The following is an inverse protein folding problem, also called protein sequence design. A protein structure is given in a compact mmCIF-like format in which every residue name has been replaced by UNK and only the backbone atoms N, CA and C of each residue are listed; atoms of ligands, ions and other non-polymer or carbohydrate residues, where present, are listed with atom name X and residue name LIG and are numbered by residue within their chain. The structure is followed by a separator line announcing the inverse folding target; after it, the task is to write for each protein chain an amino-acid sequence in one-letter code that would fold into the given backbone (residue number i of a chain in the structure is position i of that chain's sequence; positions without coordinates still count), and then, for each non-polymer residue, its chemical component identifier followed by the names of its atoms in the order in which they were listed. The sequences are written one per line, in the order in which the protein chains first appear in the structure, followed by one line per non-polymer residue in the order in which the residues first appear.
data_IF_199165755074
#
_entry.id   IF_199165755074
#
_cell.length_a   1.000
_cell.length_b   1.000
_cell.length_c   1.000
_cell.angle_alpha   90.00
_cell.angle_beta   90.00
_cell.angle_gamma   90.00
#
_symmetry.space_group_name_H-M   'P 1'
#
loop_
_entity.id
_entity.type
_entity.pdbx_description
1 polymer ?
#
# COMPACT_ATOMS: atom_id res chain seq x y z
N UNK A 1 -3.69 -11.39 12.26
CA UNK A 1 -2.80 -10.56 11.47
C UNK A 1 -4.00 -9.71 11.53
N UNK A 2 -3.44 -8.20 11.44
CA UNK A 2 -4.27 -7.39 10.77
C UNK A 2 -3.47 -6.28 9.78
N UNK A 3 -3.41 -6.52 8.48
CA UNK A 3 -2.92 -5.81 7.94
C UNK A 3 -3.77 -4.61 6.42
N UNK A 4 -4.73 -3.52 6.93
CA UNK A 4 -5.80 -2.64 6.53
C UNK A 4 -5.12 -2.07 5.19
N UNK A 5 -3.53 -1.85 5.10
CA UNK A 5 -3.31 -1.08 3.55
C UNK A 5 -3.41 -2.35 2.57
N UNK A 6 -3.18 -3.75 2.67
CA UNK A 6 -2.81 -4.92 2.36
C UNK A 6 -4.71 -5.15 1.54
N UNK A 7 -5.39 -5.04 2.67
CA UNK A 7 -6.75 -5.28 2.54
C UNK A 7 -7.65 -4.05 1.43
N UNK A 8 -7.38 -2.46 1.80
CA UNK A 8 -7.86 -1.91 0.94
C UNK A 8 -6.84 -1.57 -0.64
N UNK A 9 -5.84 -2.22 -0.83
CA UNK A 9 -4.92 -2.41 -2.09
C UNK A 9 -6.21 -3.33 -3.14
N UNK A 10 -6.28 -4.89 -2.01
CA UNK A 10 -7.09 -6.24 -2.89
C UNK A 10 -8.28 -5.67 -3.11
N UNK A 11 -8.98 -4.56 -2.18
CA UNK A 11 -10.09 -4.24 -2.60
C UNK A 11 -10.57 -3.24 -3.58
N UNK A 12 -9.62 -2.62 -3.69
CA UNK A 12 -9.86 -1.75 -5.19
C UNK A 12 -9.50 -1.94 -6.40
N UNK A 13 -8.60 -3.04 -6.22
CA UNK A 13 -8.12 -4.09 -7.51
C UNK A 13 -9.30 -5.07 -8.30
N UNK A 14 -10.00 -5.59 -6.92
CA UNK A 14 -11.13 -6.07 -6.93
C UNK A 14 -12.36 -5.90 -7.57
N UNK A 15 -12.56 -4.27 -7.16
CA UNK A 15 -13.60 -3.43 -7.32
C UNK A 15 -13.39 -3.21 -8.91
N UNK A 16 -12.21 -2.44 -9.25
CA UNK A 16 -11.90 -2.38 -10.64
C UNK A 16 -12.05 -3.67 -11.89
N UNK A 17 -11.70 -5.19 -11.03
CA UNK A 17 -11.90 -6.15 -12.03
C UNK A 17 -13.76 -6.34 -12.12
N UNK A 18 -14.54 -6.32 -11.14
CA UNK A 18 -15.63 -6.17 -11.01
C UNK A 18 -16.09 -5.34 -11.98
N UNK A 19 -15.91 -4.21 -11.85
CA UNK A 19 -16.45 -2.88 -12.77
C UNK A 19 -16.26 -3.57 -14.20
N UNK A 20 -14.85 -3.90 -14.89
CA UNK A 20 -14.32 -3.97 -16.05
C UNK A 20 -15.41 -5.27 -16.50
N UNK A 21 -14.93 -6.09 -15.65
CA UNK A 21 -16.12 -7.20 -16.32
C UNK A 21 -17.67 -7.34 -16.25
N UNK A 22 -17.97 -6.23 -15.66
CA UNK A 22 -19.56 -5.69 -15.50
C UNK A 22 -19.69 -5.12 -17.17
N UNK A 23 -18.65 -4.12 -17.34
CA UNK A 23 -18.48 -3.06 -18.80
C UNK A 23 -18.66 -4.39 -19.80
N UNK A 24 -17.23 -5.23 -19.73
CA UNK A 24 -17.09 -6.33 -21.00
C UNK A 24 -18.77 -6.96 -20.87
N UNK A 25 -19.09 -7.39 -20.01
CA UNK A 25 -20.51 -8.41 -20.13
C UNK A 25 -21.54 -7.55 -20.99
N UNK A 26 -21.89 -6.25 -21.15
CA UNK A 26 -22.57 -5.28 -21.38
C UNK A 26 -22.44 -4.90 -22.63
N UNK A 27 -21.20 -5.49 -23.34
CA UNK A 27 -20.94 -4.88 -24.67
C UNK A 27 -21.62 -5.90 -25.53
N UNK A 28 -22.21 -6.84 -25.47
CA UNK A 28 -22.77 -7.84 -26.78
C UNK A 28 -23.66 -8.53 -25.78
N UNK A 29 -25.20 -8.19 -26.30
CA UNK A 29 -26.26 -8.58 -25.35
C UNK A 29 -26.04 -9.66 -25.24
N UNK A 30 -25.31 -10.82 -26.60
CA UNK A 30 -25.31 -12.21 -26.56
C UNK A 30 -24.70 -12.92 -25.18
N UNK A 31 -23.93 -12.31 -24.60
CA UNK A 31 -22.60 -12.26 -23.82
C UNK A 31 -23.63 -12.38 -22.39
N UNK A 32 -24.47 -10.92 -21.97
CA UNK A 32 -25.24 -10.65 -20.83
C UNK A 32 -25.93 -12.20 -21.28
N UNK A 33 -27.28 -12.50 -22.21
CA UNK A 33 -28.18 -13.08 -22.23
C UNK A 33 -27.53 -14.46 -21.51
N UNK A 34 -26.23 -15.23 -22.05
CA UNK A 34 -25.74 -15.99 -21.88
C UNK A 34 -24.80 -16.24 -20.00
N UNK A 35 -24.19 -15.16 -19.78
CA UNK A 35 -24.41 -14.25 -18.44
C UNK A 35 -25.35 -14.78 -17.17
N UNK A 36 -26.62 -14.58 -17.76
CA UNK A 36 -27.72 -14.41 -17.02
C UNK A 36 -28.59 -15.69 -17.15
N UNK A 37 -28.40 -16.18 -17.59
CA UNK A 37 -29.03 -18.37 -18.23
C UNK A 37 -28.06 -18.93 -17.10
N UNK A 38 -26.53 -18.56 -16.45
CA UNK A 38 -26.08 -19.79 -16.04
C UNK A 38 -26.04 -18.92 -14.73
N UNK A 39 -25.91 -17.78 -14.37
CA UNK A 39 -26.23 -17.42 -13.14
C UNK A 39 -27.55 -17.85 -12.37
N UNK A 40 -28.67 -18.26 -13.23
CA UNK A 40 -29.95 -18.65 -12.91
C UNK A 40 -29.77 -20.01 -12.73
N UNK A 41 -29.14 -20.74 -13.21
CA UNK A 41 -28.58 -22.58 -13.11
C UNK A 41 -27.54 -22.61 -12.24
N UNK A 42 -26.91 -21.64 -11.58
CA UNK A 42 -26.37 -21.50 -10.08
C UNK A 42 -27.19 -21.04 -8.90
N UNK A 43 -28.43 -20.67 -9.34
CA UNK A 43 -29.01 -20.48 -8.04
C UNK A 43 -29.46 -19.36 -8.21
N UNK A 44 -28.61 -18.17 -8.41
CA UNK A 44 -28.55 -16.79 -8.11
C UNK A 44 -29.81 -16.28 -8.11
N UNK A 45 -30.25 -15.01 -7.15
CA UNK A 45 -32.01 -14.86 -7.27
C UNK A 45 -31.39 -13.75 -7.90
N UNK A 46 -32.23 -13.72 -9.03
CA UNK A 46 -31.87 -12.80 -10.43
C UNK A 46 -33.74 -12.59 -10.69
N UNK A 47 -34.40 -11.42 -10.94
CA UNK A 47 -35.50 -10.49 -11.23
C UNK A 47 -35.68 -11.47 -12.39
N UNK A 48 -36.37 -11.88 -12.84
CA UNK A 48 -37.26 -12.43 -14.06
C UNK A 48 -37.22 -11.32 -15.35
N UNK A 49 -37.58 -9.85 -14.81
CA UNK A 49 -37.74 -8.81 -15.51
C UNK A 49 -36.97 -7.67 -16.02
N UNK A 50 -34.96 -8.12 -15.58
CA UNK A 50 -34.39 -7.50 -15.97
C UNK A 50 -33.76 -7.63 -17.80
N UNK A 51 -34.21 -6.58 -17.87
CA UNK A 51 -33.78 -6.18 -19.66
C UNK A 51 -32.27 -5.93 -19.61
N UNK A 52 -31.71 -6.14 -20.88
CA UNK A 52 -30.65 -5.66 -20.84
C UNK A 52 -30.26 -4.16 -20.92
N UNK A 53 -31.26 -3.03 -21.64
CA UNK A 53 -30.60 -1.56 -21.59
C UNK A 53 -30.72 -0.90 -20.27
N UNK A 54 -32.10 -2.07 -19.58
CA UNK A 54 -31.99 -1.87 -18.01
C UNK A 54 -31.07 -1.85 -17.24
N UNK A 55 -30.04 -2.79 -17.54
CA UNK A 55 -28.71 -2.92 -16.90
C UNK A 55 -27.60 -2.26 -17.25
N UNK A 56 -27.47 -1.96 -18.45
CA UNK A 56 -27.02 -1.08 -19.47
C UNK A 56 -26.92 0.44 -18.55
N UNK A 57 -27.89 0.80 -18.37
CA UNK A 57 -28.14 1.71 -18.15
C UNK A 57 -27.97 1.98 -16.53
N UNK A 58 -27.98 1.15 -15.56
CA UNK A 58 -27.80 1.47 -14.02
C UNK A 58 -26.27 0.78 -14.09
N UNK A 59 -25.48 -0.12 -15.10
CA UNK A 59 -23.63 0.16 -15.03
C UNK A 59 -23.10 1.86 -15.33
N UNK A 60 -24.15 2.02 -16.08
CA UNK A 60 -23.83 3.54 -16.72
C UNK A 60 -24.27 4.47 -15.59
N UNK A 61 -25.51 4.92 -15.09
CA UNK A 61 -25.32 5.57 -14.05
C UNK A 61 -24.07 5.21 -13.11
N UNK A 62 -23.59 4.26 -12.47
CA UNK A 62 -22.37 4.07 -11.86
C UNK A 62 -23.28 4.07 -9.74
N UNK A 63 -24.63 4.55 -9.61
CA UNK A 63 -25.06 4.10 -8.67
C UNK A 63 -25.37 2.72 -7.85
N UNK A 64 -24.09 2.69 -7.94
CA UNK A 64 -24.01 0.67 -6.84
C UNK A 64 -22.90 0.70 -6.40
N UNK A 65 -22.74 -0.03 -4.99
CA UNK A 65 -21.74 -0.25 -4.58
C UNK A 65 -21.43 -1.71 -4.25
N UNK A 66 -20.39 -2.32 -4.74
CA UNK A 66 -19.77 -3.28 -5.25
C UNK A 66 -19.02 -3.45 -3.41
N UNK A 67 -19.62 -4.35 -2.46
CA UNK A 67 -18.84 -4.65 -1.68
C UNK A 67 -18.54 -6.01 -1.06
N UNK A 68 -17.14 -6.21 -1.36
CA UNK A 68 -15.97 -7.67 -1.48
C UNK A 68 -16.43 -8.10 -0.14
N UNK A 69 -16.55 -9.12 0.29
CA UNK A 69 -16.48 -9.61 1.80
C UNK A 69 -15.48 -9.69 2.50
N UNK A 70 -15.37 -9.42 3.49
CA UNK A 70 -14.07 -9.24 4.29
C UNK A 70 -13.37 -10.50 4.29
N UNK A 71 -14.28 -11.58 4.90
CA UNK A 71 -13.50 -12.87 5.01
C UNK A 71 -12.92 -13.18 4.17
N UNK A 72 -13.36 -13.10 3.07
CA UNK A 72 -12.57 -12.91 1.39
C UNK A 72 -11.50 -12.68 1.47
N UNK A 73 -11.55 -11.50 1.92
CA UNK A 73 -10.17 -10.66 1.94
C UNK A 73 -9.18 -10.86 3.01
N UNK A 74 -9.75 -11.58 4.18
CA UNK A 74 -8.73 -11.98 5.34
C UNK A 74 -8.17 -13.57 4.70
N UNK A 75 -8.98 -14.30 4.09
CA UNK A 75 -8.33 -15.62 3.31
C UNK A 75 -7.34 -15.22 2.16
N UNK A 76 -7.35 -14.48 1.54
CA UNK A 76 -6.59 -14.12 0.56
C UNK A 76 -5.23 -13.24 1.20
N UNK A 77 -5.53 -12.47 2.69
CA UNK A 77 -4.06 -11.99 3.43
C UNK A 77 -3.40 -13.45 4.23
N UNK A 78 -4.07 -14.20 4.91
CA UNK A 78 -3.43 -15.37 5.37
C UNK A 78 -2.52 -16.39 4.05
N UNK A 79 -3.69 -16.41 2.64
CA UNK A 79 -2.83 -17.36 1.82
C UNK A 79 -1.33 -16.89 1.57
N UNK A 80 -1.49 -15.32 1.27
CA UNK A 80 -0.07 -14.95 1.59
C UNK A 80 0.86 -14.52 2.56
N UNK A 81 0.57 -15.29 3.41
CA UNK A 81 1.43 -14.42 4.27
C UNK A 81 2.43 -15.39 4.26
N UNK A 82 2.42 -16.87 3.78
CA UNK A 82 3.72 -17.50 3.99
C UNK A 82 4.96 -17.14 2.77
N UNK A 83 3.92 -16.86 1.43
CA UNK A 83 4.94 -16.86 0.24
C UNK A 83 5.58 -15.37 0.54
N UNK A 84 5.00 -14.09 1.85
CA UNK A 84 5.65 -12.87 2.20
C UNK A 84 6.93 -13.41 2.57
N UNK A 85 6.71 -14.24 4.05
CA UNK A 85 7.65 -15.09 4.97
C UNK A 85 8.83 -15.41 4.11
N UNK A 86 8.28 -16.28 3.37
CA UNK A 86 9.60 -17.14 2.28
C UNK A 86 10.78 -16.05 1.43
N UNK A 87 9.30 -14.91 1.13
CA UNK A 87 10.23 -14.11 0.41
C UNK A 87 11.54 -12.99 1.17
N UNK A 88 11.17 -12.67 2.51
CA UNK A 88 11.31 -11.78 3.68
C UNK A 88 12.52 -12.74 4.12
N UNK A 89 12.38 -13.69 4.50
CA UNK A 89 14.03 -15.12 4.95
C UNK A 89 14.72 -15.47 4.07
N UNK A 90 14.38 -15.11 2.44
CA UNK A 90 15.80 -15.28 1.06
C UNK A 90 16.69 -13.79 1.50
N UNK A 91 16.11 -13.03 2.27
CA UNK A 91 16.83 -11.19 1.82
C UNK A 91 18.00 -11.11 2.77
N UNK A 92 19.12 -10.63 2.18
CA UNK A 92 20.49 -10.41 2.75
C UNK A 92 19.99 -9.33 4.11
N UNK A 93 19.47 -9.64 5.31
CA UNK A 93 19.15 -8.63 6.71
C UNK A 93 20.60 -7.86 7.30
N UNK A 94 20.73 -6.50 6.88
CA UNK A 94 21.31 -5.67 7.96
C UNK A 94 21.12 -5.02 9.08
N UNK A 95 21.71 -4.49 9.98
CA UNK A 95 21.50 -3.68 10.89
C UNK A 95 21.91 -2.47 10.62
N UNK A 96 21.64 -1.45 10.41
CA UNK A 96 22.31 0.28 10.31
C UNK A 96 21.66 1.48 11.48
N UNK A 97 23.04 1.96 12.08
CA UNK A 97 22.53 3.28 12.89
C UNK A 97 22.15 4.21 12.31
N UNK A 98 21.32 5.04 12.94
CA UNK A 98 21.02 5.96 12.82
C UNK A 98 22.48 7.35 13.07
N UNK A 99 22.53 8.29 11.95
CA UNK A 99 23.93 9.59 12.29
C UNK A 99 23.65 9.82 13.81
N UNK A 100 25.11 10.51 14.18
CA UNK A 100 24.94 10.79 15.25
C UNK A 100 23.87 12.12 15.44
N UNK A 101 23.13 12.42 16.23
CA UNK A 101 22.55 13.22 16.58
C UNK A 101 21.01 13.90 15.75
N UNK A 102 20.86 12.52 15.26
CA UNK A 102 19.84 11.94 14.16
C UNK A 102 18.80 10.43 15.02
N UNK A 103 17.51 10.58 14.58
CA UNK A 103 16.67 9.39 14.90
C UNK A 103 15.72 9.12 14.19
N UNK A 104 15.40 7.95 14.23
CA UNK A 104 14.52 7.07 13.64
C UNK A 104 13.04 7.74 14.17
N UNK A 105 12.23 7.73 13.30
CA UNK A 105 10.37 7.57 13.94
C UNK A 105 10.15 6.54 13.18
N UNK A 106 9.19 5.89 13.58
CA UNK A 106 8.34 4.44 13.53
C UNK A 106 6.88 5.28 13.03
N UNK A 107 6.00 3.96 12.53
CA UNK A 107 4.60 4.48 12.47
C UNK A 107 3.55 2.79 12.86
N UNK A 108 2.59 3.27 12.58
CA UNK A 108 1.06 2.15 12.40
C UNK A 108 1.48 0.91 11.61
N UNK A 109 2.32 1.54 10.67
CA UNK A 109 2.53 0.39 9.41
C UNK A 109 3.98 0.86 9.28
N UNK A 110 4.86 0.60 9.90
CA UNK A 110 6.68 0.74 9.55
C UNK A 110 7.19 0.10 8.99
N UNK A 111 7.31 -1.26 8.04
CA UNK A 111 7.54 -2.06 7.20
C UNK A 111 7.37 -1.10 5.63
N UNK A 112 8.48 -0.61 5.21
CA UNK A 112 8.93 0.22 3.88
C UNK A 112 9.20 -1.06 2.84
N UNK A 113 8.57 -1.27 1.89
CA UNK A 113 9.31 -1.63 0.29
C UNK A 113 9.41 -1.43 -0.23
N UNK A 114 10.64 -0.55 -1.02
CA UNK A 114 10.73 0.56 -1.83
C UNK A 114 11.97 -0.19 -3.21
N UNK A 115 11.86 0.09 -3.98
CA UNK A 115 13.38 0.45 -4.81
C UNK A 115 14.62 0.69 -4.49
N UNK A 116 15.42 0.14 -4.70
CA UNK A 116 16.38 -0.20 -3.55
C UNK A 116 17.50 1.84 -4.16
N UNK A 117 17.04 1.68 -5.67
CA UNK A 117 17.15 2.95 -6.56
C UNK A 117 16.65 4.18 -6.14
N UNK A 118 15.88 3.70 -5.60
CA UNK A 118 15.10 5.56 -5.01
C UNK A 118 14.04 5.88 -5.93
N UNK A 119 13.93 5.31 -7.61
CA UNK A 119 13.02 5.32 -7.81
C UNK A 119 11.59 4.97 -8.18
N UNK A 120 10.43 5.84 -8.23
CA UNK A 120 9.41 5.04 -7.62
C UNK A 120 8.79 5.20 -8.94
N UNK A 121 8.52 3.80 -9.51
CA UNK A 121 8.00 3.13 -10.24
C UNK A 121 6.32 3.07 -10.18
N UNK A 122 5.57 4.23 -9.71
CA UNK A 122 4.08 3.98 -10.00
C UNK A 122 3.83 3.68 -11.23
N UNK A 123 2.32 3.39 -11.08
CA UNK A 123 1.53 4.03 -9.38
C UNK A 123 1.38 2.44 -8.48
N UNK A 124 2.36 0.99 -8.50
CA UNK A 124 2.38 -0.06 -7.77
C UNK A 124 3.40 0.02 -6.80
N UNK A 125 3.52 -0.19 -5.66
CA UNK A 125 5.14 -0.48 -5.26
C UNK A 125 5.50 -2.17 -5.52
N UNK A 126 6.42 -2.44 -5.37
CA UNK A 126 7.26 -3.33 -5.86
C UNK A 126 7.01 -4.53 -5.06
N UNK A 127 7.17 -5.92 -5.25
CA UNK A 127 6.84 -7.04 -4.67
C UNK A 127 8.09 -7.30 -3.76
N UNK A 128 7.44 -8.02 -2.75
CA UNK A 128 8.66 -8.69 -2.01
C UNK A 128 9.48 -9.46 -3.01
N UNK A 129 9.35 -9.93 -3.70
CA UNK A 129 9.97 -11.08 -4.68
C UNK A 129 10.85 -10.88 -5.71
N UNK A 130 10.89 -9.41 -6.01
CA UNK A 130 11.75 -8.91 -6.80
C UNK A 130 13.16 -8.12 -6.67
N UNK A 131 13.78 -8.36 -7.53
CA UNK A 131 15.12 -8.05 -7.32
C UNK A 131 15.62 -6.59 -7.31
N UNK A 132 16.35 -6.22 -6.70
CA UNK A 132 16.16 -3.90 -6.62
C UNK A 132 15.33 -3.91 -5.78
N UNK A 133 14.88 -4.12 -5.00
CA UNK A 133 14.20 -3.93 -3.81
C UNK A 133 14.53 -3.77 -2.46
N UNK A 134 14.26 -2.90 -1.62
CA UNK A 134 14.55 -2.89 -0.17
C UNK A 134 13.62 -3.02 0.37
N UNK A 135 14.01 -3.37 2.12
CA UNK A 135 12.60 -3.92 2.93
C UNK A 135 13.51 -2.62 4.18
N UNK A 136 12.74 -1.69 4.43
CA UNK A 136 13.41 -1.13 5.87
C UNK A 136 12.50 -1.05 6.77
N UNK A 137 12.58 -1.26 7.60
CA UNK A 137 12.08 -0.41 9.31
C UNK A 137 12.58 -0.64 10.28
N UNK A 138 12.56 0.60 11.13
CA UNK A 138 13.02 1.04 12.53
C UNK A 138 12.96 0.35 13.96
N UNK A 139 13.85 -0.60 14.25
CA UNK A 139 14.17 -1.29 15.28
C UNK A 139 13.75 -0.34 16.74
N UNK A 140 14.83 0.95 16.65
CA UNK A 140 14.60 1.62 17.59
C UNK A 140 15.15 2.94 17.57
N UNK A 141 14.79 4.65 18.19
CA UNK A 141 15.40 5.92 17.54
C UNK A 141 16.70 5.22 16.92
N UNK A 142 17.75 4.58 17.17
CA UNK A 142 19.22 4.49 16.87
C UNK A 142 19.31 3.82 15.60
N UNK A 143 18.33 2.58 15.68
CA UNK A 143 18.98 1.60 15.22
C UNK A 143 17.48 1.24 13.91
N UNK A 144 18.05 0.70 12.71
CA UNK A 144 17.02 0.51 11.58
C UNK A 144 17.51 -1.00 10.98
N UNK A 145 16.30 -2.05 10.60
CA UNK A 145 16.67 -3.10 9.97
C UNK A 145 16.53 -2.94 8.32
N UNK A 146 17.79 -3.36 7.32
CA UNK A 146 17.23 -3.49 6.02
C UNK A 146 17.55 -4.69 5.45
N UNK A 147 16.94 -4.95 4.32
CA UNK A 147 16.87 -6.18 3.81
C UNK A 147 16.98 -6.19 2.29
N UNK A 148 17.84 -6.65 1.97
CA UNK A 148 18.11 -6.24 0.22
C UNK A 148 17.82 -7.66 -0.11
N UNK A 149 17.33 -7.75 -1.47
CA UNK A 149 17.25 -9.37 -2.51
C UNK A 149 18.62 -9.45 -3.31
N UNK A 150 18.97 -10.35 -3.26
CA UNK A 150 20.30 -10.82 -3.70
C UNK A 150 21.47 -10.09 -4.01
N UNK A 151 21.55 -9.32 -2.92
CA UNK A 151 22.76 -8.21 -2.61
C UNK A 151 22.69 -7.38 -0.81
N UNK A 152 24.37 -7.82 -0.77
CA UNK A 152 24.23 -7.44 0.78
C UNK A 152 24.22 -5.62 0.77
N UNK A 153 23.49 -5.18 2.00
CA UNK A 153 23.71 -3.66 2.20
C UNK A 153 25.11 -3.00 2.38
N UNK A 154 25.21 -2.14 1.58
CA UNK A 154 26.79 -1.55 1.34
C UNK A 154 27.02 -0.83 2.63
N UNK A 155 26.32 -0.41 4.07
CA UNK A 155 26.53 0.22 4.72
C UNK A 155 26.26 0.14 6.17
N UNK A 156 27.31 -0.02 7.54
CA UNK A 156 26.40 -0.25 8.86
C UNK A 156 26.09 1.19 9.19
N UNK A 157 25.99 2.51 8.67
CA UNK A 157 25.57 3.65 9.54
C UNK A 157 24.79 4.25 8.33
N UNK A 158 23.60 4.80 8.40
CA UNK A 158 23.41 5.96 7.45
C UNK A 158 23.53 6.99 7.53
N UNK A 159 23.59 8.09 6.78
CA UNK A 159 23.71 9.22 6.84
C UNK A 159 22.82 10.42 7.40
N UNK A 160 22.78 11.17 8.21
CA UNK A 160 21.68 12.08 8.26
C UNK A 160 20.52 12.54 6.69
N UNK A 161 20.65 12.23 6.00
CA UNK A 161 20.00 12.52 4.90
C UNK A 161 19.67 11.22 4.31
N UNK A 162 19.65 9.52 5.01
CA UNK A 162 19.02 8.61 4.67
C UNK A 162 18.23 8.48 5.51
N UNK A 163 18.85 8.93 7.20
CA UNK A 163 17.76 8.57 8.31
C UNK A 163 16.63 9.81 7.65
N UNK A 164 16.86 11.01 7.61
CA UNK A 164 15.77 11.55 6.94
C UNK A 164 14.84 11.01 5.76
N UNK A 165 15.22 10.50 5.01
CA UNK A 165 14.68 9.91 3.56
C UNK A 165 13.48 8.78 4.15
N UNK A 166 14.49 8.10 5.13
CA UNK A 166 13.86 6.53 5.95
C UNK A 166 12.99 7.50 6.88
N UNK A 167 12.95 8.09 7.74
CA UNK A 167 11.38 8.47 8.13
C UNK A 167 10.60 9.08 7.67
N UNK A 168 11.30 10.11 6.11
CA UNK A 168 9.90 10.50 5.01
C UNK A 168 8.96 9.10 4.51
N UNK A 169 10.20 8.32 4.43
CA UNK A 169 9.12 6.58 3.46
C UNK A 169 8.11 6.05 5.14
N UNK A 170 8.58 6.39 6.22
CA UNK A 170 7.82 5.75 7.44
C UNK A 170 6.39 6.55 7.65
N UNK A 171 6.62 7.86 7.37
CA UNK A 171 5.81 9.00 7.50
C UNK A 171 4.66 8.43 6.25
N UNK A 172 4.82 8.61 5.30
CA UNK A 172 4.47 8.29 4.23
C UNK A 172 3.91 6.58 4.10
N UNK A 173 4.04 5.99 4.71
CA UNK A 173 3.70 4.84 5.34
C UNK A 173 2.29 4.65 6.24
N UNK A 174 2.72 5.43 7.21
CA UNK A 174 1.43 5.84 8.56
C UNK A 174 0.28 5.98 8.19
N UNK A 175 -0.68 5.58 8.74
CA UNK A 175 -2.13 5.33 8.18
C UNK A 175 -3.12 6.07 9.16
N UNK A 176 -2.26 6.20 10.22
CA UNK A 176 -2.90 6.84 11.72
C UNK A 176 -2.14 7.75 12.49
N UNK A 177 -1.02 7.05 12.99
CA UNK A 177 0.06 7.61 13.81
C UNK A 177 1.49 7.47 13.44
N UNK A 178 2.13 8.26 13.60
CA UNK A 178 3.28 8.52 13.64
C UNK A 178 4.39 8.54 15.02
N UNK A 179 5.26 7.53 15.47
CA UNK A 179 5.68 7.45 16.76
C UNK A 179 7.33 8.17 16.88
N UNK A 180 8.04 8.86 17.34
CA UNK A 180 9.36 8.91 17.55
C UNK A 180 9.56 9.20 19.19
N UNK A 181 10.60 8.75 19.22
CA UNK A 181 11.06 9.67 21.05
C UNK A 181 11.22 10.64 21.54
N UNK A 182 10.91 12.01 20.64
CA UNK A 182 10.93 13.41 20.92
C UNK A 182 10.58 13.85 19.31
N UNK A 183 10.43 15.13 19.71
CA UNK A 183 10.15 16.04 18.06
C UNK A 183 11.58 16.57 17.08
N UNK A 184 12.61 15.87 17.94
CA UNK A 184 14.10 16.18 17.01
C UNK A 184 14.11 15.31 15.65
N UNK A 185 13.08 13.87 15.24
CA UNK A 185 13.19 13.36 14.15
C UNK A 185 13.46 14.24 12.72
N UNK A 186 13.67 13.90 11.40
CA UNK A 186 14.18 14.64 10.87
C UNK A 186 13.53 13.93 9.63
N UNK A 187 12.61 14.36 8.48
CA UNK A 187 12.04 13.94 7.30
C UNK A 187 11.91 15.33 6.16
N UNK A 188 12.04 15.12 4.87
CA UNK A 188 11.91 15.71 3.68
C UNK A 188 10.26 15.86 3.81
N UNK A 189 9.71 17.14 3.33
CA UNK A 189 8.38 17.37 3.14
C UNK A 189 9.03 17.79 1.41
N UNK A 190 7.17 17.83 0.98
CA UNK A 190 7.41 18.58 -0.30
C UNK A 190 8.20 19.79 -0.82
N UNK A 191 8.35 20.30 -0.04
CA UNK A 191 8.54 21.79 0.32
C UNK A 191 10.44 22.12 0.57
N UNK A 192 10.42 21.30 1.80
CA UNK A 192 11.32 21.79 2.69
C UNK A 192 11.96 20.58 3.35
N UNK A 193 13.61 20.30 3.00
CA UNK A 193 14.43 19.15 3.48
C UNK A 193 14.67 19.12 5.23
N UNK A 194 14.81 18.20 5.70
CA UNK A 194 15.08 18.53 7.24
C UNK A 194 14.10 18.84 8.41
N UNK A 195 12.72 18.76 7.85
CA UNK A 195 12.07 19.11 8.64
C UNK A 195 11.37 18.38 10.17
N UNK A 196 11.44 19.18 11.17
CA UNK A 196 11.64 18.44 12.43
C UNK A 196 10.29 18.31 12.68
N UNK A 197 10.22 16.72 13.67
CA UNK A 197 8.89 15.77 13.61
C UNK A 197 7.91 17.11 14.69
N UNK A 198 8.46 18.27 15.62
CA UNK A 198 7.97 19.39 16.20
C UNK A 198 7.65 20.22 15.54
N UNK A 199 7.89 20.44 14.33
CA UNK A 199 7.47 21.89 13.47
C UNK A 199 6.39 21.51 12.30
N UNK A 200 6.30 19.80 12.12
CA UNK A 200 5.39 19.57 11.36
C UNK A 200 3.83 19.98 11.32
N UNK A 201 3.35 20.30 12.50
CA UNK A 201 1.92 20.79 12.93
C UNK A 201 1.64 22.54 11.91
N UNK A 202 2.13 23.19 12.38
CA UNK A 202 2.75 24.16 12.18
C UNK A 202 3.04 24.62 10.45
N UNK A 203 3.68 23.57 9.53
CA UNK A 203 3.91 23.46 8.23
C UNK A 203 2.48 23.14 7.81
N UNK A 204 2.11 21.89 8.34
CA UNK A 204 0.95 21.34 7.64
C UNK A 204 -0.15 22.83 7.31
N UNK A 205 -0.85 23.23 8.53
CA UNK A 205 -1.48 24.31 8.44
C UNK A 205 -1.09 25.38 7.65
N UNK A 206 0.18 26.01 7.52
CA UNK A 206 0.75 26.69 6.59
C UNK A 206 0.19 26.38 5.53
N UNK A 207 0.47 25.21 4.60
CA UNK A 207 0.17 24.51 3.31
C UNK A 207 -1.58 24.92 3.10
N UNK A 208 -2.20 24.26 4.25
CA UNK A 208 -3.90 24.33 3.97
C UNK A 208 -4.44 25.84 3.99
N UNK A 209 -3.46 27.02 4.22
CA UNK A 209 -3.99 27.92 4.10
C UNK A 209 -3.69 28.79 2.99
N UNK A 210 -2.80 27.92 2.13
CA UNK A 210 -2.46 28.36 0.54
C UNK A 210 -2.75 27.91 -0.35
N UNK A 211 -3.90 26.83 0.00
CA UNK A 211 -4.74 26.35 -1.10
C UNK A 211 -6.11 26.93 -1.28
#
# INVERSE_FOLDING_TARGET
MRNPRFRLINEDFHLKVADRIMRMTLQDQHRFDDSMKQARADGVPIRDDIKYDAMKDFIARGEYKVAIDQTYLIGLELGAVRTVVDQLASRSWSFVSAAPGTTYATCDDPVVLAWADGDDRRPYSPGFGLAGTIVMFPISPELALIGLLNSQPATRGHLRDKVAAMNTSIAKNATKQLYARDGSFELHTRTEPYVKGKDLGALLERQERRR
#
